data_IF_916672680411
#
_entry.id   IF_916672680411
#
_cell.length_a   1.000
_cell.length_b   1.000
_cell.length_c   1.000
_cell.angle_alpha   90.00
_cell.angle_beta   90.00
_cell.angle_gamma   90.00
#
_symmetry.space_group_name_H-M   'P 1'
#
loop_
_entity.id
_entity.type
_entity.pdbx_description
1 polymer ?
#
# COMPACT_ATOMS: atom_id res chain seq x y z
N UNK A 1 17.33 -6.37 0.69
CA UNK A 1 16.56 -5.33 1.11
C UNK A 1 17.39 -4.60 2.56
N UNK A 2 17.28 -3.53 2.60
CA UNK A 2 17.73 -3.09 3.94
C UNK A 2 17.59 -3.88 5.27
N UNK A 3 18.38 -3.59 6.16
CA UNK A 3 17.98 -4.60 7.75
C UNK A 3 16.67 -3.29 7.82
N UNK A 4 15.91 -4.32 9.20
CA UNK A 4 16.65 -5.34 9.85
C UNK A 4 16.08 -6.63 8.94
N UNK A 5 15.32 -7.16 8.30
CA UNK A 5 14.72 -8.02 7.56
C UNK A 5 15.68 -8.40 5.71
N UNK A 6 16.47 -7.97 5.47
CA UNK A 6 17.15 -7.65 4.60
C UNK A 6 16.68 -7.94 3.36
N UNK A 7 14.86 -8.38 3.39
CA UNK A 7 14.11 -8.72 2.19
C UNK A 7 13.71 -7.44 1.09
N UNK A 8 13.96 -7.59 0.12
CA UNK A 8 13.25 -6.66 -1.19
C UNK A 8 12.17 -7.37 -2.26
N UNK A 9 11.08 -6.69 -2.03
CA UNK A 9 9.74 -7.21 -2.76
C UNK A 9 10.13 -6.62 -4.51
N UNK A 10 10.18 -7.34 -4.90
CA UNK A 10 10.23 -6.45 -6.15
C UNK A 10 8.85 -7.04 -7.04
N UNK A 11 7.83 -5.69 -6.98
CA UNK A 11 6.52 -5.77 -7.49
C UNK A 11 6.48 -5.34 -9.15
N UNK A 12 5.63 -5.51 -10.00
CA UNK A 12 5.33 -5.11 -10.94
C UNK A 12 4.63 -4.12 -11.23
N UNK A 13 4.85 -2.67 -11.72
CA UNK A 13 4.37 -1.67 -11.12
C UNK A 13 3.00 -1.76 -12.32
N UNK A 14 2.93 -2.45 -13.66
CA UNK A 14 1.64 -2.82 -14.34
C UNK A 14 0.40 -4.03 -13.52
N UNK A 15 0.95 -4.17 -12.47
CA UNK A 15 0.32 -5.14 -11.44
C UNK A 15 -0.70 -4.46 -10.29
N UNK A 16 -0.12 -3.21 -9.90
CA UNK A 16 -0.48 -2.26 -9.08
C UNK A 16 -1.28 -0.94 -9.74
N UNK A 17 -2.13 -0.38 -8.60
CA UNK A 17 -2.75 0.60 -8.84
C UNK A 17 -2.63 1.84 -7.67
N UNK A 18 -2.12 2.65 -7.65
CA UNK A 18 -2.16 3.59 -6.00
C UNK A 18 -3.52 4.28 -6.10
N UNK A 19 -4.27 3.76 -4.23
CA UNK A 19 -4.81 4.99 -3.93
C UNK A 19 -4.79 5.70 -2.83
N UNK A 20 -4.74 6.84 -3.07
CA UNK A 20 -4.12 7.59 -2.24
C UNK A 20 -5.21 7.66 -0.68
N UNK A 21 -4.25 7.80 0.55
CA UNK A 21 -5.38 7.59 2.04
C UNK A 21 -6.48 8.20 1.67
N UNK A 22 -6.80 9.39 1.35
CA UNK A 22 -7.62 10.34 1.22
C UNK A 22 -8.81 9.87 0.11
N UNK A 23 -8.48 9.08 -0.39
CA UNK A 23 -9.66 7.91 -1.68
C UNK A 23 -9.69 6.74 -1.30
N UNK A 24 -9.46 6.38 0.04
CA UNK A 24 -9.85 4.45 0.48
C UNK A 24 -10.77 4.58 0.73
N UNK A 25 -11.41 5.61 1.25
CA UNK A 25 -13.06 5.73 1.86
C UNK A 25 -14.03 5.36 0.42
N UNK A 26 -13.76 6.10 -0.64
CA UNK A 26 -14.59 6.63 -1.89
C UNK A 26 -14.20 5.39 -2.98
N UNK A 27 -12.96 4.62 -2.59
CA UNK A 27 -12.34 3.34 -3.30
C UNK A 27 -12.91 1.73 -2.89
N UNK A 28 -13.83 2.31 -1.27
CA UNK A 28 -14.48 1.11 -1.05
C UNK A 28 -13.52 0.21 0.21
N UNK A 29 -12.38 0.95 0.20
CA UNK A 29 -10.93 0.53 1.20
C UNK A 29 -11.26 0.76 2.30
N UNK A 30 -12.07 1.65 2.79
CA UNK A 30 -12.51 2.61 4.52
C UNK A 30 -11.83 1.36 5.82
N UNK A 31 -11.88 -0.18 5.72
CA UNK A 31 -11.33 -0.46 6.45
C UNK A 31 -10.04 -0.99 6.73
N UNK A 32 -8.79 -0.24 6.00
CA UNK A 32 -7.81 -0.18 5.40
C UNK A 32 -7.20 0.83 6.23
N UNK A 33 -8.01 1.87 6.40
CA UNK A 33 -7.62 3.54 6.85
C UNK A 33 -7.12 3.84 8.13
N UNK A 34 -7.14 2.80 8.84
CA UNK A 34 -6.54 3.25 10.13
C UNK A 34 -5.03 2.26 10.37
N UNK A 35 -4.66 1.65 9.71
CA UNK A 35 -3.34 1.14 9.10
C UNK A 35 -2.15 2.64 8.49
N UNK A 36 -2.33 3.78 8.22
CA UNK A 36 -2.23 4.89 8.21
C UNK A 36 -2.58 6.04 8.32
N UNK A 37 -2.38 5.56 10.02
CA UNK A 37 -3.36 7.05 10.80
C UNK A 37 -1.76 7.95 10.47
#
# INVERSE_FOLDING_TARGET
>A
GPAPTHQRYCINSASLRFVPKEELEAAGYAAFRALFE
#
